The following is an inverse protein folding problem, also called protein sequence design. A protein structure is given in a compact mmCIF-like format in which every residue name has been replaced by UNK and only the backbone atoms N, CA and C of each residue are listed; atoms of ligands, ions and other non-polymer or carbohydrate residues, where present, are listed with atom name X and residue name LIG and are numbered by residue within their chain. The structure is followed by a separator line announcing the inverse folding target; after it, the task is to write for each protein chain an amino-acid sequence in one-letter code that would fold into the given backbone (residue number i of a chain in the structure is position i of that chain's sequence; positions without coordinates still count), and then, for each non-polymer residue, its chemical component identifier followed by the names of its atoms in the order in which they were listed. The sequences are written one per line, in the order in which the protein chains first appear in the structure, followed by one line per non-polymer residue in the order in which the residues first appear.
data_IF_138288561299
#
_entry.id   IF_138288561299
#
_cell.length_a   1.000
_cell.length_b   1.000
_cell.length_c   1.000
_cell.angle_alpha   90.00
_cell.angle_beta   90.00
_cell.angle_gamma   90.00
#
_symmetry.space_group_name_H-M   'P 1'
#
loop_
_entity.id
_entity.type
_entity.pdbx_description
1 polymer ?
#
# COMPACT_ATOMS: atom_id res chain seq x y z
N UNK A 1 -17.22 2.34 -9.55
CA UNK A 1 -15.60 2.41 -10.10
C UNK A 1 -15.28 3.81 -10.24
N UNK A 2 -14.55 4.49 -10.21
CA UNK A 2 -14.02 5.63 -11.03
C UNK A 2 -13.15 5.45 -11.80
N UNK A 3 -13.23 5.89 -12.82
CA UNK A 3 -12.22 6.30 -14.38
C UNK A 3 -10.58 6.91 -13.54
N UNK A 4 -9.56 5.69 -13.36
CA UNK A 4 -8.31 6.45 -12.95
C UNK A 4 -7.40 7.42 -14.20
N UNK A 5 -7.48 6.84 -15.13
CA UNK A 5 -7.03 7.48 -16.45
C UNK A 5 -7.96 6.70 -17.12
N UNK A 6 -8.07 8.07 -18.15
CA UNK A 6 -8.30 7.81 -19.70
C UNK A 6 -7.81 7.01 -20.72
N UNK A 7 -8.15 5.79 -21.66
CA UNK A 7 -7.38 5.17 -22.44
C UNK A 7 -7.09 5.81 -23.69
N UNK A 8 -6.97 5.19 -24.80
CA UNK A 8 -7.50 3.65 -25.25
C UNK A 8 -5.74 3.01 -24.46
N UNK A 9 -6.27 1.72 -23.55
CA UNK A 9 -5.54 0.99 -22.73
C UNK A 9 -5.67 -0.25 -23.56
N UNK A 10 -6.60 -0.44 -24.39
CA UNK A 10 -6.60 -1.48 -25.15
C UNK A 10 -5.77 -2.75 -25.58
N UNK A 11 -4.61 -1.74 -26.28
CA UNK A 11 -3.76 -2.33 -27.27
C UNK A 11 -2.41 -2.98 -26.55
N UNK A 12 -2.20 -2.04 -25.30
CA UNK A 12 -1.30 -2.37 -24.96
C UNK A 12 -1.45 -2.99 -22.79
N UNK A 13 -2.72 -2.93 -22.76
CA UNK A 13 -3.38 -3.36 -21.39
C UNK A 13 -2.82 -2.73 -20.14
N UNK A 14 -2.73 -3.66 -19.15
CA UNK A 14 -2.45 -3.13 -17.72
C UNK A 14 -1.15 -2.44 -17.84
N UNK A 15 -0.37 -2.65 -18.93
CA UNK A 15 1.39 -2.31 -19.17
C UNK A 15 1.29 -0.15 -19.52
N UNK A 16 -0.15 -0.14 -20.01
CA UNK A 16 -0.88 1.43 -20.57
C UNK A 16 -1.28 1.76 -19.07
N UNK A 17 -1.80 1.02 -18.07
CA UNK A 17 -2.46 1.86 -16.98
C UNK A 17 -1.29 2.12 -15.86
N UNK A 18 -0.76 0.96 -15.63
CA UNK A 18 0.45 1.30 -14.71
C UNK A 18 1.21 1.82 -14.58
N UNK A 19 1.65 2.29 -15.86
CA UNK A 19 2.58 3.68 -16.39
C UNK A 19 2.09 5.00 -16.05
N UNK A 20 0.84 4.68 -15.89
CA UNK A 20 0.17 6.39 -15.52
C UNK A 20 0.08 6.61 -14.13
N UNK A 21 -1.07 5.22 -13.29
CA UNK A 21 -1.40 4.89 -12.32
C UNK A 21 -0.68 3.65 -11.71
N UNK A 22 -0.01 3.58 -10.48
CA UNK A 22 0.02 2.20 -10.05
C UNK A 22 -0.97 1.37 -9.91
N UNK A 23 -0.53 0.25 -9.75
CA UNK A 23 -1.49 -1.02 -9.28
C UNK A 23 -3.64 -0.53 -9.66
N UNK A 24 -2.87 0.05 -11.25
CA UNK A 24 -4.63 0.10 -12.15
C UNK A 24 -4.26 -1.02 -13.29
N UNK A 25 -5.39 -1.07 -13.73
CA UNK A 25 -5.78 -1.90 -14.81
C UNK A 25 -6.42 -1.85 -15.71
N UNK A 26 -6.09 -2.07 -17.13
CA UNK A 26 -7.07 -2.20 -18.13
C UNK A 26 -8.74 -2.50 -18.43
N UNK A 27 -9.64 -1.76 -18.54
CA UNK A 27 -11.13 -2.44 -18.66
C UNK A 27 -11.36 -2.93 -19.97
N UNK A 28 -11.38 -4.24 -20.37
CA UNK A 28 -11.90 -4.32 -21.71
C UNK A 28 -12.71 -4.39 -22.50
N UNK A 29 -14.17 -3.70 -21.79
CA UNK A 29 -15.53 -2.77 -22.15
C UNK A 29 -15.06 -1.82 -21.93
N UNK A 30 -14.78 -0.88 -21.12
CA UNK A 30 -14.80 0.70 -21.14
C UNK A 30 -13.18 1.32 -21.95
N UNK A 31 -12.25 0.30 -22.49
CA UNK A 31 -10.92 0.38 -22.72
C UNK A 31 -10.59 2.08 -22.09
N UNK A 32 -10.66 1.76 -20.56
CA UNK A 32 -10.29 3.13 -19.57
C UNK A 32 -8.92 1.75 -18.41
N UNK A 33 -9.05 2.91 -17.81
CA UNK A 33 -8.27 2.53 -16.65
C UNK A 33 -8.53 2.59 -15.04
N UNK A 34 -8.88 1.44 -14.68
CA UNK A 34 -9.48 1.30 -12.78
C UNK A 34 -8.59 1.01 -12.09
N UNK A 35 -8.36 0.91 -10.88
CA UNK A 35 -7.94 0.53 -9.88
C UNK A 35 -8.68 -0.90 -10.04
N UNK A 36 -6.94 -1.86 -9.81
CA UNK A 36 -6.88 -3.53 -9.68
C UNK A 36 -7.64 -3.73 -8.40
N UNK A 37 -8.53 -5.33 -8.41
CA UNK A 37 -8.61 -5.82 -7.73
C UNK A 37 -7.91 -5.45 -6.19
N UNK A 38 -8.96 -5.08 -5.14
CA UNK A 38 -7.58 -4.59 -3.44
C UNK A 38 -7.05 -3.59 -3.61
N UNK A 39 -7.83 -2.59 -4.88
CA UNK A 39 -7.77 -1.08 -4.38
C UNK A 39 -8.53 -0.10 -5.10
N UNK A 40 -8.88 0.80 -4.27
CA UNK A 40 -9.24 1.97 -4.23
C UNK A 40 -9.05 3.13 -5.08
N UNK A 41 -9.56 4.08 -5.65
CA UNK A 41 -9.13 5.21 -6.06
C UNK A 41 -9.66 6.35 -5.41
N UNK A 42 -8.13 7.18 -4.97
CA UNK A 42 -8.36 8.05 -4.07
C UNK A 42 -7.79 9.45 -4.83
N UNK A 43 -8.78 10.26 -4.67
CA UNK A 43 -7.96 11.74 -5.32
C UNK A 43 -7.22 12.36 -4.07
N UNK A 44 -5.53 12.63 -4.91
CA UNK A 44 -4.85 13.25 -3.69
C UNK A 44 -4.68 14.47 -4.80
N UNK A 45 -4.02 15.70 -3.67
CA UNK A 45 -3.21 16.74 -4.59
C UNK A 45 -2.29 16.67 -5.89
N UNK A 46 -2.20 15.37 -6.15
CA UNK A 46 -0.94 14.95 -7.22
C UNK A 46 -1.77 14.88 -8.28
N UNK A 47 -2.96 14.22 -8.31
CA UNK A 47 -3.82 12.97 -8.72
C UNK A 47 -4.52 12.22 -8.25
N UNK A 48 -5.44 11.28 -9.26
CA UNK A 48 -5.77 10.27 -8.45
C UNK A 48 -4.76 8.77 -8.41
N UNK A 49 -4.87 8.35 -7.53
CA UNK A 49 -3.84 6.84 -7.27
C UNK A 49 -4.74 5.44 -6.41
N UNK A 50 -4.29 4.50 -6.90
CA UNK A 50 -4.52 3.38 -6.29
C UNK A 50 -4.19 2.83 -5.22
N UNK A 51 -4.58 3.19 -3.83
CA UNK A 51 -4.32 3.06 -2.85
C UNK A 51 -4.93 1.42 -2.30
N UNK A 52 -4.11 0.40 -1.44
CA UNK A 52 -4.66 -0.72 -1.20
C UNK A 52 -5.92 -0.49 -0.25
N UNK A 53 -6.42 -1.27 -0.50
CA UNK A 53 -7.88 -1.40 0.13
C UNK A 53 -7.97 -2.07 1.60
N UNK A 54 -8.21 -1.95 2.45
CA UNK A 54 -7.67 -2.27 4.01
C UNK A 54 -8.60 -2.84 3.95
N UNK A 55 -10.22 -2.42 3.96
CA UNK A 55 -11.14 -3.51 4.22
C UNK A 55 -12.34 -3.42 3.34
N UNK A 56 -13.21 -4.34 3.26
CA UNK A 56 -14.16 -4.48 2.45
C UNK A 56 -15.42 -3.66 3.47
N UNK A 57 -15.39 -3.24 4.27
CA UNK A 57 -16.02 -2.32 5.36
C UNK A 57 -16.15 -0.76 4.59
N UNK A 58 -17.65 -0.56 4.41
CA UNK A 58 -18.25 0.85 4.28
C UNK A 58 -17.33 1.84 5.48
N UNK A 59 -17.02 2.60 5.34
CA UNK A 59 -16.77 3.43 6.57
C UNK A 59 -17.53 5.07 6.00
N UNK A 60 -17.75 5.48 6.95
CA UNK A 60 -17.95 7.24 7.11
C UNK A 60 -17.33 8.12 7.73
N UNK A 61 -16.56 7.98 8.65
CA UNK A 61 -15.84 8.63 9.71
C UNK A 61 -14.09 7.83 9.98
N UNK A 62 -13.44 8.75 10.68
CA UNK A 62 -12.05 7.94 10.51
C UNK A 62 -11.78 6.92 12.19
N UNK A 63 -13.33 6.97 12.94
CA UNK A 63 -13.24 5.72 14.09
C UNK A 63 -13.54 4.79 13.56
N UNK A 64 -14.14 4.34 12.04
CA UNK A 64 -14.99 2.99 11.95
C UNK A 64 -13.62 2.50 11.18
N UNK A 65 -12.18 2.84 10.93
CA UNK A 65 -11.08 2.45 10.07
C UNK A 65 -10.37 1.85 11.62
N UNK A 66 -10.95 1.08 12.60
CA UNK A 66 -10.13 0.37 13.75
C UNK A 66 -9.39 -0.49 13.62
N UNK A 67 -9.58 -1.35 12.57
CA UNK A 67 -8.87 -2.32 11.82
C UNK A 67 -7.27 -2.60 11.80
N UNK A 68 -6.99 -0.79 11.39
CA UNK A 68 -5.71 -0.65 10.67
C UNK A 68 -5.13 0.25 11.55
N UNK A 69 -4.35 0.51 12.20
CA UNK A 69 -3.51 2.01 12.99
C UNK A 69 -3.27 2.76 12.09
N UNK A 70 -3.58 3.62 12.68
CA UNK A 70 -3.42 5.09 11.37
C UNK A 70 -4.04 5.17 10.30
N UNK A 71 -5.17 3.90 9.97
CA UNK A 71 -5.96 4.19 8.73
C UNK A 71 -7.13 5.34 8.95
N UNK A 72 -7.48 6.06 7.46
CA UNK A 72 -8.25 6.78 7.71
C UNK A 72 -9.48 6.09 7.16
N UNK A 73 -11.31 7.24 6.84
CA UNK A 73 -11.86 6.87 5.99
C UNK A 73 -12.00 7.89 4.66
N UNK A 74 -11.67 7.25 3.73
CA UNK A 74 -11.62 7.78 2.62
C UNK A 74 -12.91 8.96 2.17
N UNK A 75 -12.93 10.10 1.86
CA UNK A 75 -14.23 10.78 1.88
C UNK A 75 -15.06 10.78 0.87
N UNK A 76 -14.61 10.16 -0.36
CA UNK A 76 -14.84 9.89 -1.68
C UNK A 76 -15.16 8.58 -2.08
N UNK A 77 -14.46 7.55 -1.14
CA UNK A 77 -14.93 5.96 -1.64
C UNK A 77 -15.44 5.38 -0.19
N UNK A 78 -15.45 6.03 0.72
CA UNK A 78 -16.40 5.17 1.92
C UNK A 78 -15.61 3.93 2.67
N UNK A 79 -14.36 3.70 2.14
CA UNK A 79 -13.57 2.49 2.47
C UNK A 79 -12.22 3.18 3.27
N UNK A 80 -11.88 2.16 3.96
CA UNK A 80 -10.69 2.48 4.68
C UNK A 80 -9.32 2.09 4.01
N UNK A 81 -8.32 3.10 4.28
CA UNK A 81 -7.22 3.19 3.40
C UNK A 81 -6.15 4.36 4.22
N UNK A 82 -5.06 3.76 4.06
CA UNK A 82 -4.05 4.69 4.22
C UNK A 82 -4.07 5.68 3.84
N UNK A 83 -3.82 7.37 4.54
CA UNK A 83 -3.68 8.51 4.08
C UNK A 83 -2.40 8.79 3.75
N UNK A 84 -2.53 10.17 2.47
CA UNK A 84 -1.33 10.13 1.82
C UNK A 84 0.04 10.47 2.15
N UNK A 85 0.75 10.03 1.51
CA UNK A 85 2.21 9.77 2.09
C UNK A 85 2.32 8.80 2.79
N UNK A 86 1.77 7.60 3.44
CA UNK A 86 1.74 6.73 4.04
C UNK A 86 1.49 5.77 3.56
N UNK A 87 1.70 4.78 3.60
CA UNK A 87 1.47 3.15 2.90
C UNK A 87 1.49 1.93 4.15
N UNK A 88 0.29 0.98 3.32
CA UNK A 88 0.06 -0.03 4.71
C UNK A 88 1.20 -1.06 4.50
N UNK A 89 1.60 -1.81 5.88
CA UNK A 89 2.88 -2.33 6.66
C UNK A 89 2.00 -3.46 6.96
N UNK A 90 1.65 -4.46 6.65
CA UNK A 90 0.57 -5.70 7.25
C UNK A 90 1.35 -6.13 8.37
N UNK A 91 2.94 -6.06 8.44
CA UNK A 91 3.72 -6.74 9.91
C UNK A 91 3.34 -5.74 10.82
N UNK A 92 2.82 -4.67 11.38
CA UNK A 92 2.44 -3.66 11.94
C UNK A 92 0.89 -3.82 11.70
N UNK A 93 0.48 -3.94 10.95
CA UNK A 93 -1.31 -4.04 10.50
C UNK A 93 -1.29 -2.02 10.89
N UNK A 94 -0.52 -1.78 10.22
CA UNK A 94 -0.44 0.43 10.33
C UNK A 94 -0.15 0.76 9.18
N UNK A 95 -0.73 2.18 8.43
CA UNK A 95 -0.28 2.95 8.24
C UNK A 95 1.10 3.58 8.69
N UNK A 96 2.21 3.38 7.55
CA UNK A 96 3.68 4.19 7.61
C UNK A 96 3.69 4.69 7.04
N UNK A 97 4.64 6.02 7.25
CA UNK A 97 5.16 7.14 6.00
C UNK A 97 6.19 6.34 5.35
N UNK A 98 6.04 6.61 4.00
CA UNK A 98 6.57 5.92 3.21
C UNK A 98 7.86 6.79 2.79
N UNK A 99 8.89 5.85 2.63
CA UNK A 99 10.20 6.41 2.57
C UNK A 99 11.02 6.69 1.25
N UNK A 100 10.04 7.25 0.31
CA UNK A 100 9.88 7.12 -1.14
C UNK A 100 11.50 8.12 -1.42
N UNK A 101 12.63 8.25 -0.66
CA UNK A 101 13.86 8.83 -1.26
C UNK A 101 14.02 7.37 -2.09
N UNK A 102 14.06 7.95 -3.42
CA UNK A 102 15.16 6.97 -4.55
C UNK A 102 16.59 7.23 -4.15
N UNK A 103 17.37 7.98 -3.66
CA UNK A 103 18.33 8.16 -3.82
C UNK A 103 18.84 7.00 -2.19
N UNK A 104 18.14 6.76 -1.55
CA UNK A 104 18.84 5.65 -0.43
C UNK A 104 18.72 4.26 -1.16
N UNK A 105 20.23 3.30 -1.30
CA UNK A 105 20.35 2.48 -1.79
C UNK A 105 19.51 1.29 -1.20
N UNK A 106 19.66 1.08 0.28
CA UNK A 106 18.79 0.08 0.72
C UNK A 106 17.28 0.26 0.26
N UNK A 107 16.66 1.70 0.09
CA UNK A 107 15.26 1.73 0.13
C UNK A 107 14.91 1.23 -1.46
N UNK A 108 15.77 1.54 -2.51
CA UNK A 108 15.99 0.95 -3.56
C UNK A 108 16.28 -0.47 -3.64
N UNK A 109 17.24 -1.00 -3.25
CA UNK A 109 17.76 -2.80 -3.23
C UNK A 109 16.37 -3.00 -2.70
N UNK A 110 15.70 -2.65 -1.67
CA UNK A 110 14.53 -3.65 -1.17
C UNK A 110 13.17 -3.21 -1.87
N UNK A 111 13.11 -2.14 -2.74
CA UNK A 111 11.94 -2.23 -3.80
C UNK A 111 12.04 -2.98 -5.05
N UNK A 112 13.87 -3.42 -5.42
CA UNK A 112 13.68 -4.41 -6.08
C UNK A 112 13.08 -5.83 -5.67
N UNK A 113 13.21 -5.92 -4.73
CA UNK A 113 12.88 -7.45 -3.70
C UNK A 113 11.43 -7.03 -3.50
N UNK A 114 10.51 -6.37 -4.12
CA UNK A 114 9.02 -6.36 -4.26
C UNK A 114 8.28 -6.02 -2.53
N UNK A 115 9.15 -5.65 -2.04
CA UNK A 115 8.33 -5.24 -0.15
C UNK A 115 8.31 -3.61 -0.49
N UNK A 116 8.38 -3.12 0.64
CA UNK A 116 7.60 -1.62 1.35
C UNK A 116 9.04 -0.95 1.94
N UNK A 117 9.38 0.08 2.12
CA UNK A 117 10.48 1.29 2.97
C UNK A 117 9.49 2.22 3.18
N UNK A 118 9.52 2.35 4.86
CA UNK A 118 8.85 3.07 5.64
C UNK A 118 9.87 3.68 6.45
N UNK A 119 8.97 4.29 7.37
CA UNK A 119 9.89 4.95 8.55
C UNK A 119 9.45 4.50 9.97
N UNK A 120 9.94 4.18 10.37
CA UNK A 120 9.48 3.32 11.57
C UNK A 120 9.45 4.46 13.17
N UNK A 121 8.60 4.86 12.96
CA UNK A 121 8.32 5.69 14.50
C UNK A 121 8.24 5.22 15.25
N UNK A 122 9.48 4.80 16.77
CA UNK A 122 9.65 4.34 17.62
C UNK A 122 8.47 5.15 18.90
N UNK A 123 7.01 5.45 19.03
CA UNK A 123 6.95 6.29 20.03
C UNK A 123 6.22 5.81 21.22
N UNK A 124 7.20 4.30 21.45
CA UNK A 124 6.68 3.35 22.50
C UNK A 124 7.89 3.40 23.47
N UNK A 125 9.24 4.24 23.42
CA UNK A 125 10.67 3.74 23.96
C UNK A 125 11.31 5.50 23.71
N UNK A 126 10.45 5.87 25.12
CA UNK A 126 11.50 7.40 25.46
C UNK A 126 12.83 6.61 25.75
N UNK A 127 13.84 6.78 24.90
CA UNK A 127 15.20 6.90 25.69
C UNK A 127 16.12 7.25 24.74
N UNK A 128 17.23 8.14 24.15
CA UNK A 128 18.18 8.42 23.74
C UNK A 128 18.83 7.70 22.71
N UNK A 129 19.31 8.28 21.73
CA UNK A 129 19.72 8.00 20.29
C UNK A 129 19.26 7.40 19.08
N UNK A 130 19.60 8.47 18.09
CA UNK A 130 19.39 8.40 16.98
C UNK A 130 19.58 6.44 16.26
N UNK A 131 17.95 5.64 16.55
CA UNK A 131 18.27 4.66 15.64
C UNK A 131 16.94 5.18 14.62
N UNK A 132 17.35 5.61 13.21
CA UNK A 132 17.03 5.34 12.13
C UNK A 132 16.57 4.11 11.39
N UNK A 133 15.63 3.47 12.53
CA UNK A 133 16.21 1.88 12.19
C UNK A 133 14.69 1.63 10.68
N UNK A 134 15.07 1.14 9.93
CA UNK A 134 14.79 0.89 8.64
C UNK A 134 14.66 -0.24 8.92
N UNK A 135 13.50 -1.41 8.72
CA UNK A 135 13.18 -2.50 9.04
C UNK A 135 13.00 -3.45 7.46
N UNK A 136 13.56 -3.95 7.02
CA UNK A 136 13.77 -4.74 5.64
C UNK A 136 14.50 -5.56 5.41
N UNK A 137 15.06 -6.39 4.52
CA UNK A 137 14.97 -7.93 4.23
C UNK A 137 16.11 -8.54 4.03
N UNK A 138 16.38 -9.81 4.42
CA UNK A 138 17.44 -9.97 4.88
C UNK A 138 17.78 -10.80 3.68
N UNK A 139 18.56 -10.12 2.95
CA UNK A 139 18.89 -11.73 1.50
C UNK A 139 20.46 -12.22 2.04
N UNK A 140 20.43 -13.81 1.93
CA UNK A 140 21.63 -14.23 2.25
C UNK A 140 21.87 -15.36 0.91
N UNK A 141 22.71 -15.78 0.95
CA UNK A 141 23.36 -16.62 -0.38
C UNK A 141 23.12 -16.59 -1.62
N UNK A 142 22.75 -14.78 -2.13
CA UNK A 142 21.91 -14.41 -3.41
C UNK A 142 20.47 -14.47 -3.84
N UNK A 143 19.95 -14.91 -2.22
CA UNK A 143 18.19 -14.63 -2.02
C UNK A 143 17.77 -13.63 -1.01
N UNK A 144 16.81 -13.28 -1.71
CA UNK A 144 16.33 -12.39 -0.48
C UNK A 144 15.36 -13.07 0.84
N UNK A 145 15.33 -13.30 2.15
CA UNK A 145 14.57 -13.83 2.88
C UNK A 145 14.06 -12.70 3.79
N UNK A 146 12.36 -12.99 4.51
CA UNK A 146 12.17 -12.09 5.35
C UNK A 146 13.22 -12.69 6.65
N UNK A 147 12.65 -11.55 7.96
CA UNK A 147 13.00 -11.53 9.09
C UNK A 147 12.49 -11.95 10.42
N UNK A 148 13.38 -12.71 11.22
CA UNK A 148 12.45 -14.05 11.94
C UNK A 148 11.28 -13.24 13.03
N UNK A 149 10.27 -13.78 13.46
CA UNK A 149 9.26 -13.27 14.42
C UNK A 149 9.47 -14.35 15.48
N UNK A 150 9.17 -13.66 16.50
CA UNK A 150 8.01 -14.75 17.84
C UNK A 150 7.07 -14.24 17.97
N UNK A 151 6.12 -14.06 16.94
CA UNK A 151 4.58 -13.61 16.79
C UNK A 151 4.02 -14.02 15.65
N UNK A 152 3.98 -15.45 15.77
CA UNK A 152 2.83 -15.74 14.54
C UNK A 152 0.71 -15.72 15.37
N UNK A 153 0.45 -15.90 14.03
CA UNK A 153 -0.78 -15.71 14.16
C UNK A 153 -1.44 -14.18 14.26
N UNK A 154 -2.27 -14.03 12.91
CA UNK A 154 -3.55 -13.79 12.37
C UNK A 154 -3.86 -13.43 11.20
N UNK A 155 -4.12 -13.88 9.60
CA UNK A 155 -5.20 -14.41 8.78
C UNK A 155 -5.09 -15.19 8.12
N UNK A 156 -5.72 -16.68 8.08
CA UNK A 156 -5.96 -17.37 7.37
C UNK A 156 -7.63 -16.59 7.27
N UNK A 157 -8.32 -16.95 6.06
CA UNK A 157 -9.81 -16.79 5.52
C UNK A 157 -10.13 -15.79 5.24
N UNK A 158 -10.07 -14.51 3.76
CA UNK A 158 -10.81 -14.12 2.90
C UNK A 158 -10.93 -14.47 1.59
N UNK A 159 -11.08 -16.24 1.67
CA UNK A 159 -10.71 -16.64 0.07
C UNK A 159 -12.01 -17.37 0.12
N UNK A 160 -12.41 -18.13 1.17
CA UNK A 160 -14.19 -18.47 1.60
C UNK A 160 -15.46 -17.58 1.74
N UNK A 161 -15.17 -16.93 0.42
CA UNK A 161 -16.85 -16.84 0.47
C UNK A 161 -17.14 -16.07 -1.04
N UNK A 162 -17.48 -17.36 -2.42
CA UNK A 162 -18.09 -17.20 -3.38
C UNK A 162 -18.82 -15.92 -3.41
#
# INVERSE_FOLDING_TARGET
FHVVSPGPCLQEGDAYCMRRVANSMCSLEKNECFCKPGYVSIQESYGITCKTLLTNLKCQVDSDCIHVVNSACHPGAGYCACPGGTIYVSQDNACRQSAENNQNPFCLKCRQANGVCYHYTSNQISNSNEMKRYKRYEYKDHKLIPFNSPVDVIFKEILQYS
#
